data_IF_565129802969
#
_entry.id   IF_565129802969
#
_cell.length_a   1.000
_cell.length_b   1.000
_cell.length_c   1.000
_cell.angle_alpha   90.00
_cell.angle_beta   90.00
_cell.angle_gamma   90.00
#
_symmetry.space_group_name_H-M   'P 1'
#
loop_
_entity.id
_entity.type
_entity.pdbx_description
1 polymer ?
#
# COMPACT_ATOMS: atom_id res chain seq x y z
N UNK A 1 10.20 11.38 23.44
CA UNK A 1 10.38 11.47 22.19
C UNK A 1 9.46 11.98 21.51
N UNK A 2 9.11 12.98 20.91
CA UNK A 2 8.08 13.40 19.95
C UNK A 2 7.79 12.77 18.61
N UNK A 3 6.81 12.39 18.47
CA UNK A 3 6.34 10.99 17.71
C UNK A 3 5.36 11.75 16.77
N UNK A 4 4.75 12.77 16.64
CA UNK A 4 3.66 13.24 16.67
C UNK A 4 3.47 13.23 14.94
N UNK A 5 2.81 12.25 14.34
CA UNK A 5 2.28 12.74 12.85
C UNK A 5 1.64 13.61 12.39
N UNK A 6 2.44 14.91 12.39
CA UNK A 6 1.76 16.21 11.87
C UNK A 6 2.44 16.18 10.24
N UNK A 7 1.39 16.39 9.19
CA UNK A 7 2.30 16.02 8.28
C UNK A 7 2.16 18.37 7.67
N UNK A 8 2.82 18.25 6.63
CA UNK A 8 3.37 19.94 6.16
C UNK A 8 1.73 20.45 5.75
N UNK A 9 1.67 19.73 4.90
CA UNK A 9 0.16 19.66 4.03
C UNK A 9 -1.07 19.38 4.72
N UNK A 10 -2.08 19.79 4.80
CA UNK A 10 -3.38 19.80 5.41
C UNK A 10 -3.64 18.18 4.01
N UNK A 11 -4.72 17.21 5.06
CA UNK A 11 -5.80 16.83 4.44
C UNK A 11 -6.66 16.88 3.31
N UNK A 12 -7.04 17.22 2.20
CA UNK A 12 -7.81 17.05 1.23
C UNK A 12 -9.02 16.75 1.36
N UNK A 13 -9.18 15.69 1.88
CA UNK A 13 -10.45 14.29 2.16
C UNK A 13 -10.63 14.47 3.77
N UNK A 14 -12.15 13.75 3.58
CA UNK A 14 -11.83 13.38 5.36
C UNK A 14 -11.00 12.64 5.93
N UNK A 15 -10.67 13.15 7.10
CA UNK A 15 -9.67 11.91 7.88
C UNK A 15 -11.19 11.10 8.32
N UNK A 16 -10.49 9.57 8.21
CA UNK A 16 -11.11 8.54 9.03
C UNK A 16 -9.86 8.18 10.07
N UNK A 17 -8.61 8.48 9.67
CA UNK A 17 -7.95 8.23 11.11
C UNK A 17 -6.76 8.64 10.63
N UNK A 18 -6.16 10.01 11.90
CA UNK A 18 -4.83 10.37 11.62
C UNK A 18 -3.67 9.74 11.91
N UNK A 19 -3.59 8.33 12.62
CA UNK A 19 -2.44 7.84 12.69
C UNK A 19 -3.01 6.29 13.02
N UNK A 20 -3.23 5.24 11.71
CA UNK A 20 -4.17 4.51 11.81
C UNK A 20 -2.68 3.01 12.24
N UNK A 21 -3.43 2.00 13.24
CA UNK A 21 -2.44 1.10 13.18
C UNK A 21 -2.11 0.03 12.01
N UNK A 22 -0.38 -0.08 11.99
CA UNK A 22 -0.27 -1.10 11.33
C UNK A 22 -1.91 -1.96 10.51
N UNK A 23 -2.22 -2.49 11.30
CA UNK A 23 -2.95 -3.80 11.36
C UNK A 23 -3.75 -3.11 10.51
N UNK A 24 -4.74 -2.06 10.89
CA UNK A 24 -5.98 -1.02 10.51
C UNK A 24 -5.14 -0.96 8.87
N UNK A 25 -4.45 -0.31 8.92
CA UNK A 25 -3.83 0.03 7.27
C UNK A 25 -3.89 -1.45 6.38
N UNK A 26 -3.20 -2.04 6.46
CA UNK A 26 -3.58 -3.94 5.77
C UNK A 26 -4.87 -4.01 5.59
N UNK A 27 -5.77 -4.08 6.78
CA UNK A 27 -6.70 -4.73 6.54
C UNK A 27 -7.73 -3.71 5.82
N UNK A 28 -7.33 -2.36 5.62
CA UNK A 28 -8.04 -1.55 4.46
C UNK A 28 -7.84 -1.60 3.10
N UNK A 29 -7.07 -2.43 2.49
CA UNK A 29 -6.55 -2.82 1.08
C UNK A 29 -7.82 -3.02 0.09
N UNK A 30 -7.66 -2.43 -0.23
CA UNK A 30 -8.82 -2.25 -1.51
C UNK A 30 -8.56 -3.57 -2.22
N UNK A 31 -9.69 -3.65 -2.88
CA UNK A 31 -9.01 -4.59 -4.25
C UNK A 31 -8.34 -3.81 -5.45
N UNK A 32 -8.17 -2.47 -5.61
CA UNK A 32 -7.24 -1.77 -6.56
C UNK A 32 -5.96 -2.16 -5.90
N UNK A 33 -5.77 -2.33 -4.55
CA UNK A 33 -4.22 -2.28 -3.97
C UNK A 33 -3.69 -3.45 -3.95
N UNK A 34 -4.56 -4.28 -3.92
CA UNK A 34 -4.26 -5.73 -4.46
C UNK A 34 -3.59 -5.97 -6.05
N UNK A 35 -4.54 -5.18 -6.59
CA UNK A 35 -4.20 -5.60 -8.14
C UNK A 35 -3.12 -4.85 -8.43
N UNK A 36 -2.69 -3.76 -7.55
CA UNK A 36 -1.31 -2.93 -7.89
C UNK A 36 -0.38 -4.06 -7.09
N UNK A 37 -0.51 -3.87 -6.19
CA UNK A 37 0.49 -5.54 -5.74
C UNK A 37 0.85 -6.39 -5.98
N UNK A 38 -0.03 -7.04 -7.00
CA UNK A 38 0.26 -8.18 -7.66
C UNK A 38 0.83 -7.60 -9.21
N UNK A 39 0.45 -6.71 -9.89
CA UNK A 39 1.36 -6.34 -10.95
C UNK A 39 2.41 -6.19 -10.64
N UNK A 40 2.67 -5.15 -9.30
CA UNK A 40 3.54 -4.56 -9.03
C UNK A 40 4.75 -6.32 -8.96
N UNK A 41 4.38 -7.38 -8.42
CA UNK A 41 5.03 -8.50 -8.08
C UNK A 41 5.30 -9.26 -9.31
N UNK A 42 4.60 -9.14 -9.95
CA UNK A 42 4.26 -9.94 -11.24
C UNK A 42 5.25 -9.84 -12.21
N UNK A 43 4.91 -8.48 -12.34
CA UNK A 43 5.92 -7.51 -13.66
C UNK A 43 7.91 -7.76 -13.20
N UNK A 44 7.82 -7.31 -11.77
CA UNK A 44 9.28 -7.92 -11.26
C UNK A 44 9.49 -9.11 -10.94
N UNK A 45 8.67 -10.18 -10.84
CA UNK A 45 9.44 -11.75 -11.52
C UNK A 45 9.62 -11.78 -12.68
N UNK A 46 8.78 -11.30 -13.37
CA UNK A 46 8.89 -11.43 -14.64
C UNK A 46 10.46 -10.98 -15.59
N UNK A 47 10.66 -9.51 -15.33
CA UNK A 47 12.18 -8.83 -15.74
C UNK A 47 13.37 -9.11 -15.07
N UNK A 48 13.10 -9.91 -13.55
CA UNK A 48 13.70 -10.66 -13.09
C UNK A 48 14.39 -12.46 -13.98
N UNK A 49 13.20 -12.80 -14.22
CA UNK A 49 13.41 -14.36 -14.80
C UNK A 49 14.02 -13.83 -16.35
N UNK A 50 13.48 -12.69 -16.65
CA UNK A 50 14.20 -12.49 -18.47
C UNK A 50 15.70 -11.67 -18.14
N UNK A 51 16.08 -10.71 -17.23
CA UNK A 51 17.21 -10.29 -16.92
C UNK A 51 18.43 -11.47 -16.19
N UNK A 52 17.83 -12.51 -16.08
CA UNK A 52 18.35 -13.80 -15.76
C UNK A 52 19.09 -14.73 -16.96
N UNK A 53 18.15 -14.91 -17.70
CA UNK A 53 18.42 -15.89 -19.22
C UNK A 53 20.05 -15.71 -19.68
N UNK A 54 20.19 -14.17 -19.56
CA UNK A 54 21.90 -14.38 -20.24
C UNK A 54 22.95 -14.79 -19.57
N UNK A 55 22.80 -14.53 -18.17
CA UNK A 55 23.63 -14.85 -17.29
C UNK A 55 23.38 -16.17 -16.62
N UNK A 56 22.64 -16.75 -17.08
CA UNK A 56 22.50 -18.07 -16.89
C UNK A 56 21.36 -18.58 -15.03
N UNK A 57 21.18 -17.37 -14.74
CA UNK A 57 20.90 -16.84 -13.14
C UNK A 57 19.06 -16.93 -13.07
N UNK A 58 18.61 -17.53 -13.98
CA UNK A 58 16.87 -16.94 -14.49
C UNK A 58 16.09 -17.49 -13.13
N UNK A 59 16.94 -18.65 -12.30
CA UNK A 59 16.01 -19.05 -10.77
C UNK A 59 16.34 -17.84 -10.15
N UNK A 60 17.75 -17.78 -9.82
CA UNK A 60 17.77 -16.81 -8.70
C UNK A 60 17.37 -15.25 -8.73
N UNK A 61 18.14 -14.92 -10.23
CA UNK A 61 17.16 -13.56 -10.49
C UNK A 61 16.29 -13.41 -10.54
N UNK A 62 14.74 -14.40 -10.77
CA UNK A 62 13.43 -14.52 -10.72
C UNK A 62 13.12 -13.99 -9.51
N UNK A 63 13.70 -14.88 -8.39
CA UNK A 63 13.66 -14.50 -6.86
C UNK A 63 13.76 -13.82 -6.82
N UNK A 64 15.16 -12.83 -6.96
CA UNK A 64 15.25 -11.50 -6.24
C UNK A 64 14.56 -10.67 -6.59
N UNK A 65 14.29 -10.55 -8.10
CA UNK A 65 13.02 -9.44 -8.80
C UNK A 65 12.23 -10.07 -7.64
N UNK A 66 11.30 -10.90 -7.84
CA UNK A 66 9.68 -11.02 -6.74
C UNK A 66 9.86 -10.79 -5.73
N UNK A 67 10.86 -10.70 -5.22
CA UNK A 67 11.06 -10.03 -3.77
C UNK A 67 11.27 -8.47 -3.63
N UNK A 68 12.01 -7.86 -4.49
CA UNK A 68 12.00 -6.61 -4.64
C UNK A 68 10.31 -6.24 -5.26
N UNK A 69 9.48 -6.83 -6.09
CA UNK A 69 8.13 -6.33 -6.21
C UNK A 69 7.46 -7.00 -5.27
N UNK A 70 7.46 -7.63 -4.55
CA UNK A 70 6.81 -7.67 -3.06
C UNK A 70 6.97 -6.50 -2.51
N UNK A 71 8.08 -6.22 -2.29
CA UNK A 71 8.37 -4.94 -1.06
C UNK A 71 7.96 -3.90 -1.74
N UNK A 72 8.01 -3.63 -2.77
CA UNK A 72 7.87 -2.57 -3.71
C UNK A 72 6.66 -2.22 -3.76
N UNK A 73 5.68 -3.29 -4.11
CA UNK A 73 4.27 -3.54 -4.22
C UNK A 73 3.43 -3.03 -2.87
N UNK A 74 4.24 -3.97 -1.79
CA UNK A 74 3.46 -4.03 -0.39
C UNK A 74 3.53 -2.27 0.28
N UNK A 75 4.72 -1.69 -0.04
CA UNK A 75 5.16 -0.42 0.21
C UNK A 75 3.94 0.65 -0.10
N UNK A 76 3.83 0.05 -1.91
CA UNK A 76 2.83 1.23 -2.89
C UNK A 76 1.23 0.51 -2.44
N UNK A 77 0.92 -0.76 -2.04
CA UNK A 77 -0.51 -0.88 -1.46
C UNK A 77 -0.44 0.06 0.07
N UNK A 78 0.55 -0.15 1.00
CA UNK A 78 0.28 0.35 1.78
C UNK A 78 0.37 2.04 2.47
N UNK A 79 1.26 2.37 1.16
CA UNK A 79 0.52 4.22 1.27
C UNK A 79 -0.11 4.35 0.39
N UNK A 80 -1.15 3.78 -0.34
CA UNK A 80 -2.41 4.02 -0.90
C UNK A 80 -3.16 4.15 0.58
N UNK A 81 -3.16 2.84 0.90
CA UNK A 81 -4.63 2.58 1.90
C UNK A 81 -4.29 3.83 3.06
N UNK A 82 -2.72 3.74 3.52
CA UNK A 82 -2.50 5.09 4.71
C UNK A 82 -3.12 6.41 4.70
N UNK A 83 -2.90 6.77 3.02
CA UNK A 83 -3.17 7.98 2.33
C UNK A 83 -4.73 8.49 2.28
N UNK A 84 -5.67 6.96 2.12
CA UNK A 84 -7.25 7.12 2.12
C UNK A 84 -7.70 7.92 3.66
N UNK A 85 -6.70 6.73 4.38
CA UNK A 85 -7.29 6.75 6.09
C UNK A 85 -7.16 8.17 6.33
N UNK A 86 -6.04 8.85 5.74
CA UNK A 86 -5.20 10.17 6.69
C UNK A 86 -5.73 11.25 5.98
N UNK A 87 -7.02 10.66 5.05
CA UNK A 87 -7.60 12.07 3.76
C UNK A 87 -6.28 12.81 3.03
N UNK A 88 -5.45 11.76 3.06
CA UNK A 88 -4.56 12.58 1.57
C UNK A 88 -5.11 12.11 0.13
N UNK A 89 -5.63 10.79 0.39
CA UNK A 89 -6.15 10.33 -0.79
C UNK A 89 -7.85 9.97 -1.13
N UNK A 90 -8.54 9.98 -2.05
CA UNK A 90 -9.45 10.11 -2.14
C UNK A 90 -10.20 8.78 -1.33
N UNK A 91 -11.32 8.96 -0.62
CA UNK A 91 -11.67 7.95 0.56
C UNK A 91 -13.04 7.95 0.28
N UNK A 92 -13.71 8.06 -0.32
CA UNK A 92 -15.49 7.90 0.17
C UNK A 92 -15.97 6.48 0.61
N UNK A 93 -15.21 5.62 -0.32
CA UNK A 93 -15.83 4.49 0.27
C UNK A 93 -15.25 3.78 1.92
N UNK A 94 -13.97 4.49 2.27
CA UNK A 94 -13.62 4.87 3.73
C UNK A 94 -14.55 5.08 4.52
N UNK A 95 -14.74 6.08 4.17
CA UNK A 95 -16.35 7.40 4.64
C UNK A 95 -17.37 6.34 5.30
N UNK A 96 -17.76 5.98 3.95
CA UNK A 96 -19.11 5.35 4.04
C UNK A 96 -18.89 4.12 4.49
N UNK A 97 -18.01 3.11 5.01
CA UNK A 97 -17.74 1.77 5.33
C UNK A 97 -17.57 2.38 7.09
N UNK A 98 -17.11 3.73 7.18
CA UNK A 98 -16.79 3.66 9.12
C UNK A 98 -17.82 4.53 9.30
N UNK A 99 -18.27 5.08 8.63
CA UNK A 99 -19.71 5.84 9.05
C UNK A 99 -20.76 4.34 9.36
N UNK A 100 -21.05 3.25 8.69
CA UNK A 100 -22.02 2.17 8.96
C UNK A 100 -21.51 1.25 10.23
N UNK A 101 -20.29 1.50 10.22
CA UNK A 101 -19.34 0.66 11.84
C UNK A 101 -19.53 1.54 12.77
N UNK A 102 -20.11 2.43 13.33
CA UNK A 102 -20.59 2.48 14.49
C UNK A 102 -19.70 4.60 14.30
N UNK A 103 -19.64 5.17 13.19
CA UNK A 103 -18.95 6.74 13.56
C UNK A 103 -17.50 6.78 13.42
N UNK A 104 -16.69 8.10 13.25
CA UNK A 104 -15.33 7.76 13.29
C UNK A 104 -14.84 8.09 15.17
N UNK A 105 -13.91 7.53 14.94
CA UNK A 105 -13.16 7.66 16.95
C UNK A 105 -13.28 9.23 16.55
N UNK A 106 -13.76 10.22 17.94
CA UNK A 106 -13.18 11.29 17.97
C UNK A 106 -11.74 11.65 18.25
#
# INVERSE_FOLDING_TARGET
>A
MNTDITALEKPQYPVVDRNPPFTKVVGNFSVLDYLRFSTIAGVSVTVGYLSGIKPGIKGPSMVTGGLIGLMGGFMYAYQNSAGRLMGFFPNEGEVASYQKRGGFPK
#
